data_IF_538462451336
#
_entry.id   IF_538462451336
#
_cell.length_a   1.000
_cell.length_b   1.000
_cell.length_c   1.000
_cell.angle_alpha   90.00
_cell.angle_beta   90.00
_cell.angle_gamma   90.00
#
_symmetry.space_group_name_H-M   'P 1'
#
loop_
_entity.id
_entity.type
_entity.pdbx_description
1 polymer ?
#
# COMPACT_ATOMS: atom_id res chain seq x y z
N UNK A 1 19.62 -25.60 -3.71
CA UNK A 1 19.08 -26.65 -2.80
C UNK A 1 17.78 -25.70 -1.63
N UNK A 2 18.14 -24.39 -1.40
CA UNK A 2 17.14 -23.84 -0.62
C UNK A 2 15.95 -23.61 -1.56
N UNK A 3 15.89 -23.30 -2.96
CA UNK A 3 14.88 -23.50 -4.27
C UNK A 3 13.75 -24.34 -4.35
N UNK A 4 14.52 -25.88 -3.95
CA UNK A 4 13.96 -27.28 -3.76
C UNK A 4 12.99 -27.33 -2.98
N UNK A 5 13.57 -26.79 -1.94
CA UNK A 5 12.35 -26.82 -0.74
C UNK A 5 10.76 -26.52 -0.63
N UNK A 6 10.72 -25.42 -2.21
CA UNK A 6 9.90 -24.47 -2.78
C UNK A 6 8.79 -25.45 -3.40
N UNK A 7 9.49 -26.28 -3.54
CA UNK A 7 8.72 -27.40 -4.24
C UNK A 7 7.44 -28.07 -4.04
N UNK A 8 6.29 -28.20 -4.30
CA UNK A 8 5.00 -28.93 -4.26
C UNK A 8 4.07 -27.69 -2.64
N UNK A 9 5.10 -26.58 -2.17
CA UNK A 9 4.11 -25.20 -1.18
C UNK A 9 3.44 -24.84 -1.63
N UNK A 10 2.60 -23.42 -1.40
CA UNK A 10 2.02 -22.33 -1.42
C UNK A 10 2.60 -21.41 -0.93
N UNK A 11 3.42 -20.56 -1.87
CA UNK A 11 4.09 -19.44 -1.32
C UNK A 11 2.94 -18.06 -1.20
N UNK A 12 2.75 -17.86 0.03
CA UNK A 12 2.19 -16.64 0.22
C UNK A 12 2.92 -15.38 0.92
N UNK A 13 2.83 -14.30 0.18
CA UNK A 13 3.71 -13.08 1.01
C UNK A 13 2.64 -11.98 0.93
N UNK A 14 2.57 -11.44 2.14
CA UNK A 14 2.05 -10.32 2.33
C UNK A 14 2.60 -9.04 2.68
N UNK A 15 1.88 -7.82 2.80
CA UNK A 15 1.95 -6.40 2.71
C UNK A 15 3.38 -5.95 1.59
N UNK A 16 2.67 -6.62 0.14
CA UNK A 16 3.77 -6.53 -1.12
C UNK A 16 3.96 -5.05 -1.32
N UNK A 17 2.89 -3.98 -0.81
CA UNK A 17 3.22 -2.55 -1.19
C UNK A 17 4.68 -1.50 0.04
N UNK A 18 4.71 -2.46 1.05
CA UNK A 18 5.54 -1.78 1.73
C UNK A 18 6.89 -2.10 1.50
N UNK A 19 7.31 -2.88 0.14
CA UNK A 19 8.55 -2.99 -0.48
C UNK A 19 8.88 -1.98 -0.76
N UNK A 20 10.18 -1.57 -0.66
CA UNK A 20 11.17 -0.52 -1.21
C UNK A 20 11.84 -1.18 -2.57
N UNK A 21 12.24 -0.54 -3.38
CA UNK A 21 12.93 -0.28 -4.43
C UNK A 21 13.47 -1.64 -4.77
N UNK A 22 14.62 -1.43 -3.72
CA UNK A 22 15.40 -2.85 -3.88
C UNK A 22 14.98 -4.45 -3.43
N UNK A 23 13.91 -4.49 -2.43
CA UNK A 23 13.29 -5.68 -2.10
C UNK A 23 12.73 -5.95 -3.46
N UNK A 24 11.89 -4.96 -3.87
CA UNK A 24 11.16 -5.44 -4.88
C UNK A 24 11.94 -6.27 -6.41
N UNK A 25 12.97 -5.86 -6.67
CA UNK A 25 13.77 -6.53 -7.53
C UNK A 25 14.07 -7.80 -6.74
N UNK A 26 14.57 -8.35 -5.39
CA UNK A 26 14.60 -9.24 -5.24
C UNK A 26 12.94 -10.25 -5.52
N UNK A 27 12.01 -9.62 -5.09
CA UNK A 27 10.80 -9.92 -5.24
C UNK A 27 10.44 -10.76 -6.58
N UNK A 28 10.64 -9.81 -7.52
CA UNK A 28 10.69 -10.12 -9.35
C UNK A 28 11.19 -11.20 -9.35
N UNK A 29 12.80 -11.70 -9.24
CA UNK A 29 13.59 -12.53 -9.44
C UNK A 29 13.28 -13.70 -8.08
N UNK A 30 12.72 -13.43 -7.39
CA UNK A 30 11.84 -15.07 -6.36
C UNK A 30 10.61 -15.31 -7.51
N UNK A 31 10.10 -14.06 -7.66
CA UNK A 31 8.69 -14.47 -8.93
C UNK A 31 9.22 -15.56 -9.82
N UNK A 32 10.10 -15.11 -10.62
CA UNK A 32 10.66 -15.79 -11.92
C UNK A 32 10.87 -17.57 -11.44
N UNK A 33 11.41 -17.39 -10.37
CA UNK A 33 11.67 -18.98 -9.70
C UNK A 33 11.03 -19.59 -9.75
N UNK A 34 10.19 -19.17 -9.16
CA UNK A 34 8.49 -19.47 -8.36
C UNK A 34 7.78 -19.83 -9.53
N UNK A 35 7.59 -19.27 -10.80
CA UNK A 35 7.53 -19.50 -11.73
C UNK A 35 7.37 -20.29 -12.94
N UNK A 36 9.00 -20.80 -12.87
CA UNK A 36 9.74 -21.56 -13.74
C UNK A 36 9.72 -23.09 -12.71
N UNK A 37 9.02 -23.29 -11.52
CA UNK A 37 8.77 -24.60 -10.62
C UNK A 37 8.08 -24.58 -10.55
N UNK A 38 6.66 -23.63 -10.97
CA UNK A 38 5.27 -23.64 -11.22
C UNK A 38 4.68 -24.01 -9.32
N UNK A 39 5.53 -23.17 -9.28
CA UNK A 39 4.80 -23.15 -7.66
C UNK A 39 3.92 -22.17 -7.08
N UNK A 40 2.25 -22.15 -6.87
CA UNK A 40 1.70 -21.24 -6.56
C UNK A 40 2.23 -20.36 -5.68
N UNK A 41 1.66 -18.81 -5.61
CA UNK A 41 2.18 -17.52 -4.87
C UNK A 41 0.62 -17.13 -5.12
N UNK A 42 0.53 -16.60 -4.03
CA UNK A 42 -0.14 -15.40 -3.32
C UNK A 42 0.36 -14.35 -2.87
N UNK A 43 -0.20 -13.01 -3.46
CA UNK A 43 0.47 -11.56 -3.18
C UNK A 43 -0.74 -10.90 -2.12
N UNK A 44 -0.19 -10.63 -1.43
CA UNK A 44 -1.44 -9.48 -0.59
C UNK A 44 -0.82 -8.20 0.06
N UNK A 45 -1.94 -7.84 -0.92
CA UNK A 45 -1.22 -6.26 -0.49
C UNK A 45 -3.03 -5.40 -0.26
N UNK A 46 -2.62 -4.19 0.45
CA UNK A 46 -3.84 -3.02 0.78
C UNK A 46 -3.65 -2.38 -0.27
N UNK A 47 -2.58 -1.88 -0.76
CA UNK A 47 -2.70 -1.34 -2.41
C UNK A 47 -1.53 -1.43 -3.00
N UNK A 48 -2.10 -1.90 -4.15
CA UNK A 48 -0.29 -1.95 -5.36
C UNK A 48 -0.66 -1.41 -6.59
N UNK A 49 0.04 -0.28 -7.20
CA UNK A 49 0.16 0.20 -8.14
C UNK A 49 0.01 -0.46 -9.50
N UNK A 50 -1.04 -0.65 -10.55
CA UNK A 50 -1.17 -1.12 -11.43
C UNK A 50 0.23 -1.39 -12.36
N UNK A 51 1.43 -0.40 -12.07
CA UNK A 51 2.75 -1.05 -12.61
C UNK A 51 3.37 -2.46 -12.48
N UNK A 52 3.29 -1.93 -10.56
CA UNK A 52 3.73 -3.17 -10.25
C UNK A 52 3.36 -4.77 -9.76
N UNK A 53 1.91 -4.27 -10.04
CA UNK A 53 1.51 -5.56 -10.35
C UNK A 53 1.12 -6.17 -11.85
N UNK A 54 1.77 -5.47 -12.91
CA UNK A 54 2.31 -5.69 -14.26
C UNK A 54 3.64 -6.51 -14.15
N UNK A 55 4.42 -5.89 -13.33
CA UNK A 55 5.78 -6.36 -13.32
C UNK A 55 5.80 -7.64 -12.58
N UNK A 56 5.18 -7.67 -11.53
CA UNK A 56 5.48 -9.28 -10.56
C UNK A 56 4.80 -10.27 -11.05
N UNK A 57 3.29 -9.98 -12.22
CA UNK A 57 2.79 -11.12 -13.07
C UNK A 57 3.74 -11.56 -14.18
N UNK A 58 3.92 -10.42 -14.73
CA UNK A 58 5.39 -10.70 -15.93
C UNK A 58 6.27 -11.18 -15.48
N UNK A 59 6.87 -11.35 -14.24
CA UNK A 59 8.12 -12.03 -13.44
C UNK A 59 7.51 -13.17 -13.10
N UNK A 60 6.52 -13.64 -12.30
CA UNK A 60 6.26 -15.04 -12.36
C UNK A 60 6.05 -16.00 -13.72
N UNK A 61 5.24 -15.42 -14.88
CA UNK A 61 5.12 -15.80 -15.89
C UNK A 61 6.34 -15.81 -16.92
N UNK A 62 7.56 -15.18 -16.38
CA UNK A 62 8.83 -15.26 -16.88
C UNK A 62 8.86 -14.60 -18.36
N UNK A 63 7.65 -13.75 -18.63
CA UNK A 63 7.62 -13.08 -19.75
C UNK A 63 9.00 -12.46 -20.17
N UNK A 64 9.46 -12.07 -21.44
CA UNK A 64 10.58 -11.98 -21.95
C UNK A 64 10.62 -10.64 -22.31
N UNK A 65 10.99 -10.08 -22.61
CA UNK A 65 11.52 -8.74 -23.14
C UNK A 65 10.81 -8.07 -24.37
N UNK A 66 10.69 -9.25 -25.00
CA UNK A 66 10.59 -8.96 -26.33
C UNK A 66 9.09 -9.51 -26.65
N UNK A 67 8.47 -9.79 -25.91
CA UNK A 67 7.09 -10.21 -25.83
C UNK A 67 6.20 -8.84 -24.96
N UNK A 68 6.64 -8.63 -24.15
CA UNK A 68 6.42 -7.24 -23.21
C UNK A 68 6.40 -6.03 -24.07
N UNK A 69 7.63 -5.65 -24.73
CA UNK A 69 7.70 -4.51 -26.34
C UNK A 69 6.78 -5.31 -27.28
N UNK A 70 6.50 -5.81 -27.89
CA UNK A 70 5.34 -6.45 -28.80
C UNK A 70 4.20 -6.42 -28.15
N UNK A 71 3.50 -6.55 -26.81
CA UNK A 71 2.31 -6.20 -26.42
C UNK A 71 2.22 -5.13 -26.69
N UNK A 72 3.03 -4.09 -25.89
CA UNK A 72 2.71 -2.51 -26.21
C UNK A 72 2.64 -2.23 -27.19
N UNK A 73 3.58 -2.87 -28.31
CA UNK A 73 3.19 -2.14 -29.66
C UNK A 73 1.69 -2.65 -29.82
N UNK A 74 0.80 -3.49 -29.70
CA UNK A 74 -0.07 -3.82 -30.09
C UNK A 74 -1.21 -2.85 -29.21
N UNK A 75 -1.50 -2.06 -28.42
CA UNK A 75 -2.30 -1.75 -27.71
C UNK A 75 -2.21 -0.36 -28.06
N UNK A 76 -3.21 -0.15 -28.92
CA UNK A 76 -3.96 1.57 -29.62
C UNK A 76 -5.54 1.58 -29.31
N UNK A 77 -6.11 0.34 -29.10
CA UNK A 77 -7.57 0.39 -29.49
C UNK A 77 -8.57 -0.48 -28.26
N UNK A 78 -8.15 -1.14 -27.13
CA UNK A 78 -9.20 -0.88 -26.42
C UNK A 78 -8.17 -1.24 -24.88
N UNK A 79 -7.63 -0.17 -24.54
CA UNK A 79 -7.30 -0.42 -22.99
C UNK A 79 -8.38 -0.32 -21.81
N UNK A 80 -9.55 -0.30 -22.13
CA UNK A 80 -10.60 -0.79 -20.71
C UNK A 80 -10.44 -2.24 -20.68
N UNK A 81 -10.26 -2.87 -21.90
CA UNK A 81 -10.31 -4.56 -21.43
C UNK A 81 -9.09 -5.31 -21.14
N UNK A 82 -7.73 -4.21 -21.29
CA UNK A 82 -6.61 -4.99 -20.47
C UNK A 82 -6.81 -4.58 -19.18
N UNK A 83 -6.46 -6.12 -18.38
CA UNK A 83 -5.99 -6.60 -17.08
C UNK A 83 -4.42 -5.72 -16.33
N UNK A 84 -3.95 -4.55 -17.33
CA UNK A 84 -3.28 -4.33 -16.92
C UNK A 84 -3.67 -2.97 -16.38
N UNK A 85 -4.56 -1.95 -16.81
CA UNK A 85 -5.05 -0.92 -16.84
C UNK A 85 -6.15 -0.61 -15.91
N UNK A 86 -6.72 -1.81 -15.26
CA UNK A 86 -7.70 -2.12 -14.58
C UNK A 86 -7.57 -1.37 -12.99
N UNK A 87 -8.21 -0.34 -12.63
CA UNK A 87 -8.34 0.41 -11.84
C UNK A 87 -9.19 -0.07 -10.69
N UNK A 88 -9.94 -1.20 -10.87
CA UNK A 88 -10.91 -1.67 -9.98
C UNK A 88 -10.45 -2.01 -8.30
N UNK A 89 -11.33 -1.55 -7.20
CA UNK A 89 -10.82 -1.54 -5.70
C UNK A 89 -11.35 -1.98 -4.71
N UNK A 90 -11.81 -3.35 -4.46
CA UNK A 90 -10.65 -4.43 -4.44
C UNK A 90 -11.01 -5.10 -5.58
N UNK A 91 -9.54 -5.56 -6.13
CA UNK A 91 -9.06 -6.36 -7.02
C UNK A 91 -8.61 -7.77 -7.40
N UNK A 92 -8.85 -8.80 -7.13
CA UNK A 92 -8.64 -9.93 -7.68
C UNK A 92 -7.90 -10.12 -9.20
N UNK A 93 -6.07 -10.77 -9.40
CA UNK A 93 -5.21 -10.69 -10.31
C UNK A 93 -5.18 -12.30 -10.20
N UNK A 94 -4.83 -12.92 -11.17
CA UNK A 94 -4.23 -14.37 -11.08
C UNK A 94 -3.84 -14.83 -12.39
N UNK A 95 -3.51 -15.83 -12.62
CA UNK A 95 -2.79 -16.72 -13.69
C UNK A 95 -3.11 -17.85 -13.63
N UNK A 96 -3.07 -18.99 -14.42
CA UNK A 96 -3.03 -19.97 -14.77
C UNK A 96 -1.67 -20.35 -15.38
N UNK A 97 -0.65 -19.94 -15.80
CA UNK A 97 0.60 -20.11 -16.21
C UNK A 97 0.80 -19.42 -17.74
N UNK A 98 -0.64 -19.12 -18.84
CA UNK A 98 -0.97 -18.65 -19.85
C UNK A 98 -1.26 -17.34 -19.87
N UNK A 99 -2.62 -17.29 -19.34
CA UNK A 99 -3.53 -15.98 -19.59
C UNK A 99 -3.75 -15.61 -18.04
N UNK A 100 -3.62 -14.23 -18.00
CA UNK A 100 -3.98 -13.25 -16.87
C UNK A 100 -5.78 -13.16 -16.58
N UNK A 101 -5.93 -13.55 -15.98
CA UNK A 101 -7.56 -13.02 -15.41
C UNK A 101 -7.63 -12.20 -13.92
N UNK A 102 -8.64 -11.37 -14.71
CA UNK A 102 -9.00 -10.12 -13.50
C UNK A 102 -10.44 -10.38 -12.90
N UNK A 103 -10.66 -10.15 -11.90
CA UNK A 103 -12.22 -9.59 -11.28
C UNK A 103 -12.22 -8.57 -10.27
N UNK A 104 -12.92 -7.49 -10.45
CA UNK A 104 -13.19 -6.62 -9.57
C UNK A 104 -14.29 -7.04 -8.05
N UNK A 105 -14.28 -6.84 -7.16
CA UNK A 105 -14.85 -7.18 -5.87
C UNK A 105 -15.84 -5.95 -5.43
N UNK A 106 -17.16 -6.29 -5.20
CA UNK A 106 -17.83 -5.23 -4.72
C UNK A 106 -17.66 -5.04 -3.73
N UNK A 107 -17.32 -3.61 -3.28
CA UNK A 107 -17.57 -3.66 -1.84
C UNK A 107 -18.76 -3.36 -1.03
N UNK A 108 -19.83 -4.34 -0.19
CA UNK A 108 -20.65 -4.18 0.24
C UNK A 108 -20.78 -2.57 1.14
N UNK A 109 -20.12 -1.95 1.75
CA UNK A 109 -20.00 -0.75 2.52
C UNK A 109 -20.23 0.12 1.26
N UNK A 110 -21.12 1.25 1.70
CA UNK A 110 -20.77 2.47 1.09
C UNK A 110 -19.70 3.09 0.37
N UNK A 111 -19.38 3.94 -0.39
CA UNK A 111 -18.85 4.62 -0.90
C UNK A 111 -17.96 5.73 -0.03
N UNK A 112 -17.41 5.87 0.52
CA UNK A 112 -16.91 7.29 1.39
C UNK A 112 -16.11 8.49 0.47
N UNK A 113 -16.75 9.47 0.15
CA UNK A 113 -16.35 10.53 -0.60
C UNK A 113 -15.54 11.18 0.53
N UNK A 114 -14.32 11.48 -0.01
CA UNK A 114 -12.91 12.22 0.81
C UNK A 114 -12.59 13.32 0.26
N UNK A 115 -12.74 14.41 0.76
CA UNK A 115 -12.23 15.62 -0.01
C UNK A 115 -10.76 15.98 0.44
N UNK A 116 -9.88 16.08 -1.08
CA UNK A 116 -8.73 16.53 -0.92
C UNK A 116 -8.41 17.92 -1.32
N UNK A 117 -7.58 18.93 -0.05
CA UNK A 117 -7.16 19.92 0.43
C UNK A 117 -5.57 20.09 0.47
N UNK A 118 -5.65 20.72 -0.32
CA UNK A 118 -3.64 21.18 -0.49
C UNK A 118 -3.77 22.24 0.40
N UNK A 119 -2.48 22.97 1.40
CA UNK A 119 -2.64 24.04 2.65
C UNK A 119 -1.23 23.97 2.39
N UNK A 120 -1.00 25.25 3.12
CA UNK A 120 0.53 25.95 3.28
C UNK A 120 0.99 25.28 4.39
N UNK A 121 1.93 24.89 4.99
CA UNK A 121 2.74 24.03 6.29
C UNK A 121 2.53 25.59 7.39
N UNK A 122 2.16 26.56 7.07
CA UNK A 122 2.18 27.58 8.19
C UNK A 122 0.66 27.49 8.43
N UNK A 123 0.06 26.69 7.44
CA UNK A 123 -1.59 27.37 8.06
C UNK A 123 -2.10 25.55 8.69
N UNK A 124 -1.23 24.47 8.83
CA UNK A 124 -2.12 23.74 9.56
C UNK A 124 -2.51 23.65 11.06
N UNK A 125 -2.43 24.26 12.01
CA UNK A 125 -2.62 24.72 13.06
C UNK A 125 -4.44 25.31 13.26
N UNK A 126 -4.39 26.44 11.95
CA UNK A 126 -5.99 26.91 11.86
C UNK A 126 -6.70 26.22 11.23
N UNK A 127 -5.89 25.17 10.58
CA UNK A 127 -7.42 24.38 10.02
C UNK A 127 -7.37 23.49 11.13
N UNK A 128 -6.49 22.68 11.93
CA UNK A 128 -7.01 21.84 12.86
C UNK A 128 -7.88 22.48 13.56
N UNK A 129 -7.51 24.22 14.57
CA UNK A 129 -8.63 24.51 15.03
C UNK A 129 -10.17 25.01 14.34
N UNK A 130 -10.19 25.08 12.87
CA UNK A 130 -11.44 25.35 12.40
C UNK A 130 -12.02 24.29 12.17
N UNK A 131 -11.14 22.58 12.53
CA UNK A 131 -11.77 21.18 11.92
C UNK A 131 -12.52 20.60 13.05
N UNK A 132 -11.56 21.20 14.09
CA UNK A 132 -11.84 20.25 15.89
C UNK A 132 -12.80 21.19 16.37
N UNK A 133 -13.20 22.72 15.86
CA UNK A 133 -13.80 23.61 16.32
C UNK A 133 -15.51 23.13 17.48
N UNK A 134 -15.96 22.18 16.51
CA UNK A 134 -17.04 21.47 17.22
C UNK A 134 -16.91 20.05 17.93
N UNK A 135 -15.73 19.66 17.97
CA UNK A 135 -14.99 18.33 18.38
C UNK A 135 -14.81 17.55 17.53
N UNK A 136 -14.49 16.51 17.72
CA UNK A 136 -14.18 15.61 16.25
C UNK A 136 -12.42 14.72 16.57
N UNK A 137 -12.20 14.12 15.78
CA UNK A 137 -10.68 13.43 15.61
C UNK A 137 -10.13 13.67 14.92
N UNK A 138 -8.38 14.34 14.58
CA UNK A 138 -8.19 14.46 13.87
C UNK A 138 -6.55 13.65 13.61
N UNK A 139 -6.08 13.50 12.79
CA UNK A 139 -5.06 12.54 12.35
C UNK A 139 -3.61 13.68 11.16
N UNK A 140 -2.56 13.56 11.85
CA UNK A 140 -1.48 14.30 11.66
C UNK A 140 -0.32 13.63 11.21
N UNK A 141 0.16 13.12 9.65
CA UNK A 141 0.96 12.22 9.51
C UNK A 141 2.30 13.34 9.00
N UNK A 142 3.36 13.34 9.84
CA UNK A 142 4.98 13.73 9.53
C UNK A 142 5.71 12.77 9.12
N UNK A 143 6.58 12.95 8.29
CA UNK A 143 7.80 12.48 7.78
C UNK A 143 8.62 12.00 8.67
N UNK A 144 8.93 12.39 9.69
CA UNK A 144 10.04 12.79 10.83
C UNK A 144 9.54 12.32 12.17
N UNK A 145 10.35 11.96 13.24
CA UNK A 145 10.08 11.88 14.58
C UNK A 145 10.27 13.29 15.45
N UNK A 146 11.29 14.27 14.53
CA UNK A 146 11.55 15.38 15.03
C UNK A 146 10.40 16.52 14.86
N UNK A 147 9.98 16.41 13.45
CA UNK A 147 8.60 17.05 12.69
C UNK A 147 7.55 16.61 13.35
N UNK A 148 7.31 15.62 14.23
CA UNK A 148 6.12 15.40 14.62
C UNK A 148 6.04 15.31 16.44
N UNK A 149 7.48 15.67 17.13
CA UNK A 149 7.57 16.01 18.30
C UNK A 149 7.09 17.38 18.53
N UNK A 150 7.76 18.43 17.01
CA UNK A 150 7.65 19.78 17.38
C UNK A 150 6.53 20.10 17.20
N UNK A 151 5.84 19.40 16.15
CA UNK A 151 4.50 20.33 15.88
C UNK A 151 3.49 19.55 16.99
N UNK A 152 3.28 18.54 17.69
CA UNK A 152 2.79 18.12 18.96
C UNK A 152 3.36 19.17 19.62
N UNK A 153 4.09 19.70 19.95
CA UNK A 153 4.84 20.65 20.74
C UNK A 153 3.84 22.22 20.45
N UNK A 154 4.06 22.44 19.05
CA UNK A 154 3.15 23.67 18.81
C UNK A 154 1.43 23.40 19.21
N UNK A 155 1.29 22.38 18.71
CA UNK A 155 -0.42 21.92 18.83
C UNK A 155 -0.68 22.63 20.42
N UNK A 156 0.37 21.71 21.28
CA UNK A 156 -0.22 21.48 22.78
C UNK A 156 -0.34 23.29 23.28
N UNK A 157 0.80 24.36 22.61
CA UNK A 157 0.97 25.42 22.92
C UNK A 157 -0.01 26.42 22.37
N UNK A 158 -0.70 26.17 21.16
CA UNK A 158 -1.79 26.64 20.22
C UNK A 158 -3.32 26.36 20.63
N UNK A 159 -3.04 24.84 21.20
CA UNK A 159 -4.77 24.34 21.52
C UNK A 159 -4.38 23.74 22.77
N UNK A 160 -4.53 23.99 24.24
CA UNK A 160 -4.30 23.73 25.43
C UNK A 160 -5.43 22.56 25.81
N UNK A 161 -6.66 22.72 24.90
CA UNK A 161 -7.56 22.08 25.55
C UNK A 161 -7.78 20.49 24.18
N UNK A 162 -6.95 20.37 23.69
CA UNK A 162 -6.92 19.48 22.80
C UNK A 162 -5.88 17.86 23.36
N UNK A 163 -6.45 17.08 23.94
CA UNK A 163 -6.44 15.65 23.96
C UNK A 163 -5.33 15.35 22.66
N UNK A 164 -3.83 15.55 23.11
CA UNK A 164 -3.28 14.85 21.77
C UNK A 164 -2.10 13.15 22.81
N UNK A 165 -2.50 12.60 21.20
CA UNK A 165 -1.75 11.48 21.36
C UNK A 165 -0.42 11.63 20.69
N UNK A 166 0.98 11.40 20.65
CA UNK A 166 1.91 11.53 19.56
C UNK A 166 2.64 10.26 19.43
N UNK A 167 2.40 9.61 18.56
CA UNK A 167 2.88 8.48 18.06
C UNK A 167 4.07 8.35 17.60
N UNK A 168 5.40 7.52 17.28
CA UNK A 168 6.87 7.57 16.58
C UNK A 168 7.59 6.17 16.80
N UNK A 169 7.73 6.08 15.95
CA UNK A 169 8.94 4.72 15.87
C UNK A 169 9.89 4.52 16.82
N UNK A 170 10.13 5.60 17.58
CA UNK A 170 11.26 5.56 18.81
C UNK A 170 10.62 5.23 19.39
N UNK A 171 9.45 4.76 20.08
CA UNK A 171 9.17 4.11 21.24
C UNK A 171 9.53 3.30 21.76
N UNK A 172 10.28 2.68 22.58
CA UNK A 172 9.71 1.49 22.98
C UNK A 172 8.97 0.40 22.73
N UNK A 173 8.80 -1.00 22.85
CA UNK A 173 7.59 -1.64 22.35
C UNK A 173 6.14 -1.25 23.23
N UNK A 174 6.50 -1.57 25.01
CA UNK A 174 6.02 -1.61 25.77
C UNK A 174 4.85 0.29 26.21
N UNK A 175 5.67 1.03 25.46
CA UNK A 175 5.39 2.57 25.98
C UNK A 175 4.60 2.31 24.46
N UNK A 176 4.63 2.40 23.57
CA UNK A 176 4.38 2.40 22.26
C UNK A 176 2.54 1.24 22.16
N UNK A 177 2.41 0.42 22.64
CA UNK A 177 1.61 -0.19 23.16
C UNK A 177 0.64 -0.03 24.22
N UNK A 178 1.30 0.75 24.98
CA UNK A 178 0.89 1.93 26.27
C UNK A 178 -0.37 3.06 25.47
N UNK A 179 0.29 3.53 24.46
CA UNK A 179 -0.62 4.75 23.88
C UNK A 179 -1.05 4.21 22.78
N UNK A 180 -1.34 3.18 21.82
CA UNK A 180 -1.84 2.16 21.01
C UNK A 180 -3.27 2.12 21.60
N UNK A 181 -3.23 1.72 23.13
CA UNK A 181 -4.32 1.55 23.67
C UNK A 181 -5.14 2.11 24.13
N UNK A 182 -4.53 3.36 25.09
CA UNK A 182 -5.09 4.45 25.00
C UNK A 182 -6.17 5.10 23.63
N UNK A 183 -5.58 5.20 22.33
CA UNK A 183 -6.09 5.40 21.55
C UNK A 183 -7.76 4.62 21.10
N UNK A 184 -7.18 3.44 20.87
CA UNK A 184 -8.38 2.72 20.86
C UNK A 184 -9.37 2.74 22.49
N UNK A 185 -9.36 3.11 23.34
CA UNK A 185 -10.14 3.74 24.15
C UNK A 185 -11.17 4.94 24.29
N UNK A 186 -10.76 5.66 23.45
CA UNK A 186 -11.03 6.70 22.68
C UNK A 186 -11.88 7.05 22.15
#
# INVERSE_FOLDING_TARGET
LRHLGMAGKIVIIDEVHAYDAYMNVYLERALCWLGAYHVPVILLSATLPASRRIDFVDSYLNTSKREIREREKRFTQDEEADWRYSRAYPLLTWTDGKEVYQKGLQLQSASRSVAIRRVKESGRIQILQEKLRDGGCAIVILSTIRRAQEFAKEVREQMPDADIVLLHSAYLMPDRAARERELLQK
#
